data_IF_137216704938
#
_entry.id   IF_137216704938
#
_cell.length_a   1.000
_cell.length_b   1.000
_cell.length_c   1.000
_cell.angle_alpha   90.00
_cell.angle_beta   90.00
_cell.angle_gamma   90.00
#
_symmetry.space_group_name_H-M   'P 1'
#
loop_
_entity.id
_entity.type
_entity.pdbx_description
1 polymer ?
#
# COMPACT_ATOMS: atom_id res chain seq x y z
N UNK A 1 0.25 -38.27 14.07
CA UNK A 1 -0.08 -36.26 14.10
C UNK A 1 0.91 -35.95 14.83
N UNK A 2 1.59 -35.26 14.77
CA UNK A 2 2.76 -34.23 15.01
C UNK A 2 3.93 -33.29 13.99
N UNK A 3 2.81 -33.82 13.13
CA UNK A 3 3.89 -31.65 12.48
C UNK A 3 3.22 -30.96 11.94
N UNK A 4 3.16 -30.35 13.69
CA UNK A 4 2.36 -28.49 14.42
C UNK A 4 4.02 -28.22 13.69
N UNK A 5 3.75 -27.32 12.60
CA UNK A 5 4.19 -26.32 12.42
C UNK A 5 6.10 -25.98 13.01
N UNK A 6 6.67 -26.19 12.82
CA UNK A 6 7.84 -24.98 12.18
C UNK A 6 7.44 -24.36 11.35
N UNK A 7 6.31 -23.82 11.20
CA UNK A 7 5.71 -22.62 10.48
C UNK A 7 7.20 -21.68 10.40
N UNK A 8 7.84 -21.51 8.94
CA UNK A 8 8.31 -20.35 8.71
C UNK A 8 7.52 -19.60 8.83
N UNK A 9 7.45 -18.71 9.74
CA UNK A 9 6.50 -17.33 10.07
C UNK A 9 6.66 -16.94 8.69
N UNK A 10 7.43 -16.91 7.17
CA UNK A 10 7.42 -16.29 5.90
C UNK A 10 7.98 -17.43 5.28
N UNK A 11 7.16 -17.32 3.98
CA UNK A 11 7.59 -18.31 3.22
C UNK A 11 7.29 -17.44 1.57
N UNK A 12 8.29 -18.29 1.05
CA UNK A 12 8.87 -17.35 -0.13
C UNK A 12 7.78 -17.75 -1.41
N UNK A 13 7.79 -16.91 -2.14
CA UNK A 13 6.38 -17.33 -3.78
C UNK A 13 5.89 -18.32 -4.35
N UNK A 14 7.43 -19.54 -4.28
CA UNK A 14 7.30 -20.59 -5.21
C UNK A 14 6.38 -21.16 -3.59
N UNK A 15 7.34 -21.35 -2.21
CA UNK A 15 6.80 -22.43 -1.35
C UNK A 15 4.91 -21.91 -1.25
N UNK A 16 4.45 -20.96 -1.57
CA UNK A 16 3.45 -20.42 -1.24
C UNK A 16 2.44 -20.92 -2.00
N UNK A 17 2.64 -20.62 -3.79
CA UNK A 17 2.11 -21.59 -4.60
C UNK A 17 1.76 -22.94 -4.80
N UNK A 18 3.23 -23.81 -4.25
CA UNK A 18 3.29 -25.02 -4.37
C UNK A 18 1.69 -25.35 -3.02
N UNK A 19 1.92 -24.54 -1.65
CA UNK A 19 0.83 -25.09 -0.53
C UNK A 19 -0.58 -24.07 -0.87
N UNK A 20 -0.80 -23.36 -1.87
CA UNK A 20 -2.01 -22.99 -2.41
C UNK A 20 -2.51 -24.56 -3.42
N UNK A 21 -1.53 -25.00 -4.49
CA UNK A 21 -1.60 -26.02 -5.06
C UNK A 21 -2.52 -27.31 -4.62
N UNK A 22 -1.68 -27.23 -3.50
CA UNK A 22 -1.80 -28.32 -2.73
C UNK A 22 -3.20 -28.35 -1.58
N UNK A 23 -3.70 -27.28 -0.92
CA UNK A 23 -4.76 -26.83 -0.51
C UNK A 23 -6.10 -26.90 -1.44
N UNK A 24 -6.37 -25.98 -2.51
CA UNK A 24 -6.79 -25.93 -3.33
C UNK A 24 -7.42 -26.86 -4.84
N UNK A 25 -6.43 -27.64 -4.44
CA UNK A 25 -6.53 -28.89 -5.58
C UNK A 25 -6.41 -28.08 -7.26
N UNK A 26 -5.89 -26.98 -7.07
CA UNK A 26 -5.87 -25.98 -8.43
C UNK A 26 -4.41 -25.71 -8.55
N UNK A 27 -3.64 -26.06 -9.77
CA UNK A 27 -2.40 -24.77 -10.27
C UNK A 27 -2.02 -23.54 -10.32
N UNK A 28 -1.68 -23.35 -9.51
CA UNK A 28 -1.59 -21.91 -8.93
C UNK A 28 0.05 -21.72 -9.39
N UNK A 29 0.24 -20.11 -9.99
CA UNK A 29 1.62 -19.85 -10.05
C UNK A 29 1.99 -19.06 -9.58
N UNK A 30 3.10 -18.30 -8.94
CA UNK A 30 3.65 -17.21 -8.36
C UNK A 30 2.84 -15.72 -8.96
N UNK A 31 2.42 -15.73 -10.07
CA UNK A 31 1.52 -14.92 -10.77
C UNK A 31 0.65 -14.87 -9.79
N UNK A 32 0.05 -16.01 -9.57
CA UNK A 32 -1.22 -15.51 -9.05
C UNK A 32 -1.43 -15.55 -7.72
N UNK A 33 -0.15 -15.62 -6.76
CA UNK A 33 0.16 -15.50 -5.90
C UNK A 33 0.31 -13.61 -5.59
N UNK A 34 1.06 -13.32 -6.35
CA UNK A 34 1.42 -11.88 -6.94
C UNK A 34 -0.18 -11.06 -7.02
N UNK A 35 -1.15 -11.85 -7.82
CA UNK A 35 -2.20 -11.36 -8.35
C UNK A 35 -3.09 -11.44 -6.52
N UNK A 36 -3.56 -12.25 -6.09
CA UNK A 36 -4.00 -12.25 -4.90
C UNK A 36 -3.81 -11.62 -3.73
N UNK A 37 -2.18 -11.09 -3.97
CA UNK A 37 -2.27 -10.01 -2.59
C UNK A 37 -2.54 -8.70 -3.30
N UNK A 38 -2.26 -8.76 -4.68
CA UNK A 38 -2.93 -7.30 -5.21
C UNK A 38 -4.27 -7.09 -5.25
N UNK A 39 -5.25 -8.21 -5.05
CA UNK A 39 -6.60 -8.18 -4.75
C UNK A 39 -6.88 -8.06 -3.32
N UNK A 40 -5.85 -8.39 -2.04
CA UNK A 40 -5.84 -7.92 -0.88
C UNK A 40 -6.30 -9.03 -0.39
N UNK A 41 -6.27 -10.42 -0.95
CA UNK A 41 -6.68 -11.70 -0.13
C UNK A 41 -5.26 -12.49 0.10
N UNK A 42 -3.83 -12.43 0.40
CA UNK A 42 -3.00 -12.28 0.87
C UNK A 42 -1.82 -11.25 0.70
N UNK A 43 -1.47 -11.30 2.56
CA UNK A 43 -0.34 -10.46 2.53
C UNK A 43 1.19 -10.59 2.24
N UNK A 44 1.43 -9.96 1.27
CA UNK A 44 3.00 -10.14 0.94
C UNK A 44 4.21 -8.80 1.59
N UNK A 45 5.01 -9.49 2.13
CA UNK A 45 5.80 -8.65 2.84
C UNK A 45 7.48 -8.56 1.99
N UNK A 46 8.35 -7.40 2.60
CA UNK A 46 9.55 -7.26 1.65
C UNK A 46 10.51 -7.27 2.72
N UNK A 47 11.39 -8.11 2.42
CA UNK A 47 12.47 -8.02 3.58
C UNK A 47 13.98 -6.82 3.49
N UNK A 48 13.96 -5.93 4.17
CA UNK A 48 14.81 -5.26 4.17
C UNK A 48 16.28 -5.26 4.22
N UNK A 49 16.90 -5.54 3.91
CA UNK A 49 18.58 -6.29 4.46
C UNK A 49 18.91 -4.55 4.90
N UNK A 50 18.89 -3.72 4.01
CA UNK A 50 19.50 -2.56 4.70
C UNK A 50 18.92 -1.64 5.51
N UNK A 51 19.53 -1.01 6.42
CA UNK A 51 18.52 0.00 7.26
C UNK A 51 18.55 0.93 6.00
N UNK A 52 16.84 1.79 6.06
CA UNK A 52 17.02 2.47 5.23
C UNK A 52 16.05 4.01 6.23
N UNK A 53 15.78 5.17 5.66
CA UNK A 53 15.20 5.86 5.84
C UNK A 53 13.67 5.93 5.83
N UNK A 54 12.64 6.56 6.85
CA UNK A 54 11.24 6.73 6.49
C UNK A 54 10.99 7.66 7.16
N UNK A 55 9.66 8.28 6.89
CA UNK A 55 8.93 8.94 7.56
C UNK A 55 7.56 8.22 7.60
N UNK A 56 6.73 8.73 9.31
CA UNK A 56 5.27 7.75 10.17
C UNK A 56 4.60 8.63 9.05
N UNK A 57 3.82 8.05 8.53
CA UNK A 57 2.45 8.38 7.59
C UNK A 57 1.17 7.75 8.27
N UNK A 58 0.06 8.55 8.28
CA UNK A 58 -0.93 8.92 8.98
C UNK A 58 -2.05 8.71 7.88
N UNK A 59 -2.83 7.82 7.35
CA UNK A 59 -4.26 8.25 6.84
C UNK A 59 -5.16 9.29 7.69
N UNK A 60 -5.28 10.29 6.99
CA UNK A 60 -6.20 11.21 7.21
C UNK A 60 -7.77 11.26 6.90
N UNK A 61 -8.73 11.41 7.31
CA UNK A 61 -9.81 11.35 6.34
C UNK A 61 -10.02 12.84 6.26
N UNK A 62 -9.75 13.31 5.24
CA UNK A 62 -10.18 14.22 4.32
C UNK A 62 -10.89 15.15 4.49
N UNK A 63 -12.28 15.14 5.21
CA UNK A 63 -13.35 15.93 5.85
C UNK A 63 -12.48 17.01 6.62
N UNK A 64 -11.89 16.19 7.99
CA UNK A 64 -10.76 17.20 8.31
C UNK A 64 -9.96 18.08 8.40
N UNK A 65 -9.06 17.98 6.91
CA UNK A 65 -8.59 19.14 6.35
C UNK A 65 -9.61 19.65 5.68
N UNK A 66 -10.46 19.44 5.02
CA UNK A 66 -11.17 20.07 3.82
C UNK A 66 -12.04 21.25 4.76
N UNK A 67 -12.56 20.72 5.76
CA UNK A 67 -13.41 21.66 6.93
C UNK A 67 -12.49 22.34 7.93
N UNK A 68 -11.09 22.22 7.99
CA UNK A 68 -9.88 23.14 8.07
C UNK A 68 -9.63 24.03 7.06
N UNK A 69 -9.71 24.02 6.10
CA UNK A 69 -9.15 25.08 4.76
C UNK A 69 -10.74 25.62 4.62
N UNK A 70 -11.83 24.84 4.58
CA UNK A 70 -12.44 25.95 4.24
C UNK A 70 -12.74 26.74 5.67
N UNK A 71 -12.47 26.41 6.90
CA UNK A 71 -13.02 27.07 7.69
C UNK A 71 -11.80 28.18 7.92
N UNK A 72 -10.32 28.46 7.41
CA UNK A 72 -9.52 28.91 7.40
C UNK A 72 -9.74 29.95 6.04
N UNK A 73 -10.75 30.09 5.12
CA UNK A 73 -11.31 30.59 4.00
C UNK A 73 -12.52 31.30 3.98
N UNK A 74 -13.12 30.64 5.30
CA UNK A 74 -14.26 31.50 5.63
C UNK A 74 -13.89 32.73 6.69
N UNK A 75 -12.58 32.34 7.32
CA UNK A 75 -12.28 33.66 7.79
C UNK A 75 -11.30 34.31 7.17
N UNK A 76 -11.08 34.14 6.01
CA UNK A 76 -10.32 35.32 4.88
C UNK A 76 -11.74 35.95 4.88
N UNK A 77 -11.71 37.24 4.69
CA UNK A 77 -13.22 37.45 4.22
C UNK A 77 -12.88 38.37 2.54
N UNK A 78 -12.89 37.23 1.96
CA UNK A 78 -12.58 38.05 0.58
C UNK A 78 -12.81 36.76 -0.21
N UNK A 79 -13.55 35.40 0.05
CA UNK A 79 -13.88 34.64 -0.48
C UNK A 79 -15.52 34.45 -1.14
N UNK A 80 -16.10 34.66 -2.19
CA UNK A 80 -17.36 34.81 -2.76
C UNK A 80 -18.16 33.07 -1.90
N UNK A 81 -19.28 32.94 -1.37
CA UNK A 81 -19.42 31.43 -0.73
C UNK A 81 -20.29 30.41 -2.06
N UNK A 82 -20.32 31.37 -2.98
CA UNK A 82 -20.28 30.48 -4.41
C UNK A 82 -19.25 29.21 -4.96
N UNK A 83 -18.30 30.12 -4.52
CA UNK A 83 -17.00 29.11 -4.88
C UNK A 83 -16.63 28.55 -3.69
N UNK A 84 -17.15 28.72 -2.29
CA UNK A 84 -16.65 27.44 -1.45
C UNK A 84 -17.40 26.40 -1.35
N UNK A 85 -18.73 26.71 -2.00
CA UNK A 85 -19.44 25.66 -2.18
C UNK A 85 -19.11 24.58 -3.34
N UNK A 86 -18.42 25.04 -4.21
CA UNK A 86 -18.40 24.45 -5.50
C UNK A 86 -17.37 23.68 -4.70
N UNK A 87 -16.36 23.97 -4.12
CA UNK A 87 -14.65 23.46 -3.65
C UNK A 87 -15.13 22.23 -2.65
N UNK A 88 -16.52 22.10 -1.64
CA UNK A 88 -17.12 21.58 -0.96
C UNK A 88 -17.46 20.13 -1.84
N UNK A 89 -18.22 20.76 -2.71
CA UNK A 89 -19.22 19.26 -3.81
C UNK A 89 -18.48 18.72 -4.81
N UNK A 90 -16.65 19.16 -5.15
CA UNK A 90 -16.28 18.53 -6.71
C UNK A 90 -14.89 18.25 -6.15
N UNK A 91 -14.58 17.80 -4.75
CA UNK A 91 -13.73 17.62 -4.64
C UNK A 91 -13.47 16.26 -4.28
N UNK A 92 -12.45 15.37 -4.65
CA UNK A 92 -12.41 13.43 -5.23
C UNK A 92 -12.23 13.28 -3.31
N UNK A 93 -12.99 12.38 -3.25
CA UNK A 93 -12.50 12.47 -1.65
C UNK A 93 -11.16 11.18 -1.45
N UNK A 94 -10.17 11.93 -2.47
CA UNK A 94 -8.96 11.23 -2.33
C UNK A 94 -8.04 10.76 -0.83
N UNK A 95 -7.97 9.57 -0.45
CA UNK A 95 -7.78 9.17 0.58
C UNK A 95 -5.97 9.82 0.44
N UNK A 96 -5.60 11.23 1.30
CA UNK A 96 -4.43 11.84 1.08
C UNK A 96 -4.06 11.01 2.67
N UNK A 97 -2.40 10.51 2.14
CA UNK A 97 -1.49 10.14 3.24
C UNK A 97 -0.87 11.06 3.36
N UNK A 98 -1.20 11.97 5.05
CA UNK A 98 -0.23 12.46 5.25
C UNK A 98 0.97 12.46 5.62
N UNK A 99 1.94 13.18 5.53
CA UNK A 99 3.63 12.74 6.37
C UNK A 99 3.60 13.49 7.60
N UNK A 100 4.12 12.54 8.73
CA UNK A 100 3.79 13.59 10.47
C UNK A 100 5.04 12.92 10.68
N UNK A 101 5.59 13.61 11.47
CA UNK A 101 6.76 13.85 12.01
C UNK A 101 7.94 14.22 11.47
N UNK A 102 9.14 13.36 12.13
CA UNK A 102 10.56 13.49 11.81
C UNK A 102 11.27 12.26 11.16
N UNK A 103 11.99 11.90 10.10
CA UNK A 103 12.75 10.89 9.20
C UNK A 103 13.25 10.19 10.45
N UNK A 104 12.71 8.95 10.60
CA UNK A 104 14.06 7.85 11.18
C UNK A 104 14.06 6.90 10.44
N UNK A 105 14.90 6.05 11.16
CA UNK A 105 15.73 5.10 10.34
C UNK A 105 14.89 3.77 10.97
N UNK A 106 14.76 3.19 9.66
CA UNK A 106 13.92 1.41 9.59
C UNK A 106 14.82 0.57 9.75
N UNK A 107 14.75 0.01 10.78
CA UNK A 107 15.86 -1.50 11.11
C UNK A 107 15.99 -2.82 9.84
N UNK A 108 16.40 -3.38 9.64
CA UNK A 108 16.80 -4.36 8.94
C UNK A 108 15.65 -5.45 8.98
N UNK A 109 14.46 -5.98 8.40
CA UNK A 109 13.28 -6.82 8.81
C UNK A 109 12.76 -7.15 7.88
N UNK A 110 11.33 -7.63 8.10
CA UNK A 110 10.50 -8.10 7.31
C UNK A 110 9.26 -7.18 7.39
N UNK A 111 8.82 -6.40 6.33
CA UNK A 111 7.44 -5.67 6.80
C UNK A 111 6.77 -5.73 5.95
N UNK A 112 5.26 -5.88 6.34
CA UNK A 112 4.06 -5.87 5.35
C UNK A 112 3.95 -5.00 4.40
N UNK A 113 3.59 -5.27 3.40
CA UNK A 113 3.23 -4.25 2.19
C UNK A 113 2.07 -3.43 2.36
N UNK A 114 1.50 -2.70 2.80
CA UNK A 114 -0.12 -2.65 2.36
C UNK A 114 -0.72 -2.14 1.07
N UNK A 115 0.00 -1.97 0.49
CA UNK A 115 -0.56 -2.16 -1.41
C UNK A 115 -1.56 -1.01 -1.60
N UNK A 116 -0.77 0.30 -1.19
CA UNK A 116 -1.77 1.61 -1.33
C UNK A 116 -0.67 2.52 -2.26
N UNK A 117 0.59 2.11 -2.08
CA UNK A 117 1.18 3.47 -3.21
C UNK A 117 2.56 2.46 -4.29
N UNK A 118 3.81 3.01 -4.15
CA UNK A 118 4.31 2.77 -5.12
C UNK A 118 4.79 0.96 -4.47
N UNK A 119 4.61 0.23 -3.78
CA UNK A 119 5.22 -0.78 -3.25
C UNK A 119 3.76 -1.56 -4.45
N UNK A 120 2.54 -1.33 -4.39
CA UNK A 120 1.86 -1.76 -5.18
C UNK A 120 1.99 -1.70 -6.46
N UNK A 121 2.44 -0.91 -7.19
CA UNK A 121 3.26 -0.73 -8.62
C UNK A 121 4.29 -1.09 -8.84
N UNK A 122 4.54 -1.66 -7.81
CA UNK A 122 5.94 -2.89 -7.91
C UNK A 122 6.14 -4.19 -7.92
N UNK A 123 5.07 -4.34 -7.07
CA UNK A 123 3.99 -5.79 -7.11
C UNK A 123 3.56 -6.35 -8.59
N UNK A 124 2.54 -5.20 -9.37
CA UNK A 124 1.79 -5.24 -10.36
C UNK A 124 3.19 -5.40 -11.47
N UNK A 125 3.98 -4.37 -11.43
CA UNK A 125 4.90 -4.29 -12.73
C UNK A 125 5.92 -5.95 -12.65
N UNK A 126 5.88 -6.51 -11.30
CA UNK A 126 6.72 -8.03 -11.13
C UNK A 126 5.50 -8.65 -11.44
N UNK A 127 4.57 -8.86 -11.60
CA UNK A 127 2.85 -9.60 -11.53
C UNK A 127 3.07 -10.09 -13.36
N UNK A 128 3.16 -8.48 -13.96
CA UNK A 128 2.50 -8.38 -15.27
C UNK A 128 3.74 -9.17 -16.07
N UNK A 129 5.36 -9.14 -15.13
CA UNK A 129 6.30 -10.36 -16.41
C UNK A 129 6.35 -11.47 -16.11
N UNK A 130 5.68 -12.07 -15.13
CA UNK A 130 5.85 -13.34 -14.63
C UNK A 130 4.72 -13.48 -15.60
N UNK A 131 3.42 -13.27 -16.10
CA UNK A 131 2.39 -13.38 -16.60
C UNK A 131 3.01 -12.90 -18.27
N UNK A 132 4.32 -12.82 -18.41
CA UNK A 132 4.60 -12.69 -19.95
C UNK A 132 3.81 -11.18 -20.19
N UNK A 133 3.10 -10.47 -19.82
CA UNK A 133 2.38 -9.12 -20.50
C UNK A 133 3.21 -8.24 -20.21
N UNK A 134 2.51 -6.97 -21.13
CA UNK A 134 3.54 -5.80 -21.37
C UNK A 134 2.95 -5.25 -19.77
N UNK A 135 4.44 -4.96 -18.93
CA UNK A 135 4.56 -4.39 -17.80
C UNK A 135 4.41 -2.91 -17.50
N UNK A 136 3.37 -2.53 -17.01
CA UNK A 136 2.86 -1.04 -16.61
C UNK A 136 3.82 -0.29 -16.31
N UNK A 137 4.36 1.02 -16.40
CA UNK A 137 5.18 1.91 -16.17
C UNK A 137 4.90 2.90 -15.54
N UNK A 138 4.03 2.58 -14.46
CA UNK A 138 3.01 3.46 -13.60
C UNK A 138 4.24 4.29 -12.75
N UNK A 139 3.94 5.39 -12.46
CA UNK A 139 5.41 5.87 -11.16
C UNK A 139 4.39 6.93 -10.30
N UNK A 140 5.04 5.73 -8.35
CA UNK A 140 4.08 6.64 -7.60
C UNK A 140 5.25 8.18 -7.14
N UNK A 141 4.54 9.25 -6.78
CA UNK A 141 5.74 10.40 -5.93
C UNK A 141 5.84 9.95 -4.63
N UNK A 142 4.84 9.61 -4.16
CA UNK A 142 4.80 9.62 -2.22
C UNK A 142 6.06 8.50 -2.20
N UNK A 143 6.35 7.21 -3.25
CA UNK A 143 7.28 6.10 -2.76
C UNK A 143 6.66 4.85 -2.02
N UNK A 144 7.30 4.01 -1.48
CA UNK A 144 6.68 3.15 -1.28
C UNK A 144 6.37 2.87 0.69
N UNK A 145 4.86 2.86 0.56
CA UNK A 145 4.68 2.25 2.33
C UNK A 145 4.69 1.21 2.91
N UNK A 146 5.10 0.89 3.96
CA UNK A 146 5.13 -0.14 4.77
C UNK A 146 4.51 -0.04 6.08
N UNK A 147 3.56 -1.31 6.48
CA UNK A 147 3.15 -1.37 7.66
C UNK A 147 3.63 -1.10 9.14
N UNK A 148 3.99 -0.42 9.74
CA UNK A 148 4.27 -0.41 11.41
C UNK A 148 3.87 -2.16 12.27
N UNK A 149 4.65 -2.49 12.07
CA UNK A 149 4.10 -3.40 13.05
C UNK A 149 3.78 -3.78 14.56
#
# INVERSE_FOLDING_TARGET
>A
MNKLFKLKNWLTLEETSRRLTSSFQEDFSEADCLQLALDGHIKISALIEKSKFGILCKEDDTNNILSDFVGFMKNNSGFPNDILKTAEDNIPLEMKICRFGNVFRIPTGVYDLPMIGAERLDVLHICSQFQGREPAAFICLEGPFLNNN
#
